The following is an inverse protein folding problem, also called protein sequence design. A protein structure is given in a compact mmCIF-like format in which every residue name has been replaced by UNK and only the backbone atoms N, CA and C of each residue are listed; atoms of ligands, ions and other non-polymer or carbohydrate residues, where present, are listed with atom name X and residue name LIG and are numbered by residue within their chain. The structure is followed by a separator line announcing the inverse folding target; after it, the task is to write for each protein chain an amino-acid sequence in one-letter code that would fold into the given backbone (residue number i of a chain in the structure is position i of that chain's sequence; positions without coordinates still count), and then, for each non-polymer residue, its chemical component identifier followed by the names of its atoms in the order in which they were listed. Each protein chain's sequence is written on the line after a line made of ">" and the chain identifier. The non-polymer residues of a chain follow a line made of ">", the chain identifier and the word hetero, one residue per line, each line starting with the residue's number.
data_IF_780838129112
#
_entry.id   IF_780838129112
#
_cell.length_a   1.000
_cell.length_b   1.000
_cell.length_c   1.000
_cell.angle_alpha   90.00
_cell.angle_beta   90.00
_cell.angle_gamma   90.00
#
_symmetry.space_group_name_H-M   'P 1'
#
loop_
_entity.id
_entity.type
_entity.pdbx_description
1 polymer ?
#
# COMPACT_ATOMS: atom_id res chain seq x y z
N UNK A 1 -10.48 -7.99 16.29
CA UNK A 1 -9.59 -7.08 15.99
C UNK A 1 -8.66 -7.43 14.26
N UNK A 2 -9.08 -6.67 13.56
CA UNK A 2 -8.52 -6.84 11.86
C UNK A 2 -6.98 -5.91 12.11
N UNK A 3 -5.97 -6.65 11.77
CA UNK A 3 -4.31 -6.79 11.54
C UNK A 3 -4.11 -5.96 10.39
N UNK A 4 -5.22 -5.60 9.36
CA UNK A 4 -5.20 -4.87 7.96
C UNK A 4 -4.90 -3.94 8.00
N UNK A 5 -4.06 -3.22 6.99
CA UNK A 5 -4.28 -1.80 6.24
C UNK A 5 -4.22 -1.86 5.09
N UNK A 6 -5.11 -1.15 4.25
CA UNK A 6 -5.48 -0.17 3.29
C UNK A 6 -4.39 0.51 2.69
N UNK A 7 -3.54 0.74 1.78
CA UNK A 7 -2.53 1.35 1.44
C UNK A 7 -2.91 1.96 0.13
N UNK A 8 -3.16 3.07 0.22
CA UNK A 8 -3.79 3.63 -1.23
C UNK A 8 -2.35 4.64 -2.23
N UNK A 9 -2.70 4.94 -3.26
CA UNK A 9 -1.15 5.47 -4.33
C UNK A 9 0.13 4.48 -4.50
N UNK A 10 0.49 3.63 -4.08
CA UNK A 10 1.47 2.80 -4.35
C UNK A 10 1.67 2.74 -5.84
N UNK A 11 2.43 3.29 -6.35
CA UNK A 11 3.21 2.76 -8.07
C UNK A 11 2.85 1.40 -7.95
N UNK A 12 2.32 1.16 -9.30
CA UNK A 12 2.65 -0.30 -9.66
C UNK A 12 3.67 -0.72 -10.71
N UNK A 13 4.55 -1.45 -10.72
CA UNK A 13 5.48 -2.33 -11.77
C UNK A 13 5.05 -3.34 -12.22
N UNK A 14 5.49 -3.90 -13.64
CA UNK A 14 5.50 -5.21 -13.75
C UNK A 14 6.20 -5.57 -13.23
N UNK A 15 5.80 -6.97 -12.94
CA UNK A 15 6.72 -8.01 -11.91
C UNK A 15 7.24 -7.45 -10.78
N UNK A 16 6.02 -6.53 -9.76
CA UNK A 16 6.81 -5.94 -8.84
C UNK A 16 6.63 -7.32 -7.78
N UNK A 17 8.08 -7.58 -6.49
CA UNK A 17 7.27 -7.91 -5.21
C UNK A 17 6.38 -7.13 -4.53
N UNK A 18 5.40 -7.19 -4.09
CA UNK A 18 4.46 -6.87 -3.34
C UNK A 18 5.16 -6.61 -1.42
N UNK A 19 5.83 -7.79 -1.33
CA UNK A 19 6.54 -7.62 0.49
C UNK A 19 7.34 -6.74 -0.14
N UNK A 20 8.49 -6.31 -0.92
CA UNK A 20 9.46 -5.62 -1.28
C UNK A 20 9.28 -3.77 -1.55
N UNK A 21 7.85 -4.05 -2.16
CA UNK A 21 7.06 -2.48 -2.56
C UNK A 21 6.91 -2.02 -0.77
N UNK A 22 6.21 -2.42 0.04
CA UNK A 22 6.03 -1.94 1.46
C UNK A 22 7.22 -2.17 1.54
N UNK A 23 8.04 -2.64 2.19
CA UNK A 23 9.60 -2.30 2.50
C UNK A 23 10.23 -0.88 2.20
N UNK A 24 9.86 -0.65 0.84
CA UNK A 24 10.24 0.71 0.05
C UNK A 24 9.33 1.83 0.63
N UNK A 25 8.32 1.67 0.72
CA UNK A 25 7.32 2.38 1.21
C UNK A 25 7.18 2.75 2.74
N UNK A 26 7.56 1.85 3.33
CA UNK A 26 7.30 2.08 4.98
C UNK A 26 8.83 3.32 5.22
N UNK A 27 10.00 3.78 4.57
CA UNK A 27 10.93 4.11 4.61
C UNK A 27 10.05 5.79 4.43
N UNK A 28 8.88 5.68 3.83
CA UNK A 28 8.51 6.74 3.38
C UNK A 28 7.70 7.45 4.06
N UNK A 29 6.83 6.16 5.06
CA UNK A 29 5.72 6.62 5.98
C UNK A 29 7.17 6.53 7.62
N UNK A 30 8.05 6.08 7.41
CA UNK A 30 8.96 6.63 8.65
C UNK A 30 8.38 5.27 10.08
N UNK A 31 8.05 4.37 9.21
CA UNK A 31 7.93 3.45 10.83
C UNK A 31 9.07 2.37 9.88
N UNK A 32 9.67 1.36 11.02
CA UNK A 32 10.67 0.25 11.09
C UNK A 32 9.54 -0.89 10.45
N UNK A 33 9.67 -1.62 9.65
CA UNK A 33 8.98 -3.01 9.25
C UNK A 33 9.69 -3.98 8.61
N UNK A 34 9.67 -4.94 8.51
CA UNK A 34 11.07 -6.14 8.49
C UNK A 34 9.96 -7.35 8.04
N UNK A 35 10.24 -7.89 7.07
CA UNK A 35 9.57 -9.30 6.11
C UNK A 35 8.86 -9.94 7.20
N UNK A 36 9.62 -10.42 8.56
CA UNK A 36 8.96 -11.14 9.63
C UNK A 36 7.71 -10.15 10.47
N UNK A 37 7.62 -9.14 9.91
CA UNK A 37 6.09 -7.87 10.68
C UNK A 37 4.84 -8.13 9.46
N UNK A 38 5.04 -9.08 8.66
CA UNK A 38 4.13 -9.19 7.73
C UNK A 38 3.97 -10.64 7.53
N UNK A 39 2.57 -10.52 7.46
CA UNK A 39 1.78 -12.12 7.07
C UNK A 39 1.38 -12.27 5.29
N UNK A 40 0.68 -11.08 4.80
CA UNK A 40 0.31 -11.30 3.49
C UNK A 40 -0.06 -9.70 3.06
N UNK A 41 0.59 -9.89 2.12
CA UNK A 41 0.41 -8.27 0.92
C UNK A 41 -0.11 -8.75 -0.16
N UNK A 42 -1.42 -7.83 -0.16
CA UNK A 42 -1.83 -7.80 -2.10
C UNK A 42 -2.42 -6.99 -2.45
N UNK A 43 -2.45 -7.00 -3.97
CA UNK A 43 -3.20 -5.76 -4.54
C UNK A 43 -5.21 -6.30 -4.53
N UNK A 44 -6.01 -5.11 -4.22
CA UNK A 44 -6.89 -5.31 -4.39
C UNK A 44 -7.38 -5.27 -5.59
N UNK A 45 -8.67 -5.50 -6.17
CA UNK A 45 -9.85 -5.09 -7.50
C UNK A 45 -9.37 -5.73 -8.32
N UNK A 46 -9.91 -5.52 -9.54
CA UNK A 46 -9.57 -6.20 -10.78
C UNK A 46 -8.69 -6.45 -11.23
N UNK A 47 -7.34 -6.74 -12.38
CA UNK A 47 -6.61 -6.49 -12.88
C UNK A 47 -6.55 -5.52 -14.14
N UNK A 48 -6.58 -4.15 -14.00
CA UNK A 48 -6.59 -2.98 -15.11
C UNK A 48 -5.66 -3.85 -16.05
N UNK A 49 -6.18 -3.72 -17.76
CA UNK A 49 -5.77 -4.15 -18.66
C UNK A 49 -4.04 -2.76 -18.83
N UNK A 50 -3.01 -3.29 -19.46
CA UNK A 50 -1.64 -1.97 -19.58
C UNK A 50 -2.00 -1.06 -20.07
N UNK A 51 -2.19 0.37 -20.04
CA UNK A 51 -2.83 1.47 -20.79
C UNK A 51 -2.19 1.20 -22.15
N UNK A 52 -2.47 1.34 -23.33
CA UNK A 52 -1.72 1.73 -25.11
C UNK A 52 -2.02 2.95 -25.30
N UNK A 53 -2.88 3.84 -24.55
CA UNK A 53 -3.37 5.16 -25.10
C UNK A 53 -3.16 6.01 -23.55
N UNK A 54 -2.72 7.01 -23.23
CA UNK A 54 -2.81 8.20 -22.32
C UNK A 54 -4.39 9.09 -23.12
N UNK A 55 -4.94 8.74 -22.33
CA UNK A 55 -6.48 9.94 -22.69
C UNK A 55 -6.26 11.19 -22.12
N UNK A 56 -6.89 12.26 -22.12
CA UNK A 56 -6.46 13.35 -21.60
C UNK A 56 -7.46 13.36 -19.68
N UNK A 57 -8.21 12.63 -20.01
CA UNK A 57 -9.45 11.91 -18.47
C UNK A 57 -8.43 11.30 -17.87
N UNK A 58 -6.83 10.81 -18.11
CA UNK A 58 -6.81 9.40 -16.77
C UNK A 58 -6.02 10.51 -16.23
N UNK A 59 -5.96 11.59 -16.03
CA UNK A 59 -5.58 12.28 -14.13
C UNK A 59 -6.74 11.84 -13.16
N UNK A 60 -7.50 10.70 -13.17
CA UNK A 60 -7.95 10.31 -12.19
C UNK A 60 -7.61 8.77 -11.78
N UNK A 61 -6.50 7.88 -12.32
CA UNK A 61 -6.34 6.66 -12.39
C UNK A 61 -5.39 6.39 -11.06
N UNK A 62 -6.19 6.38 -9.73
CA UNK A 62 -5.16 5.61 -8.52
C UNK A 62 -4.90 4.22 -8.76
N UNK A 63 -3.79 4.37 -8.56
CA UNK A 63 -3.29 2.46 -8.48
C UNK A 63 -4.03 1.89 -7.56
N UNK A 64 -4.13 0.71 -7.88
CA UNK A 64 -4.76 -0.40 -7.17
C UNK A 64 -4.54 -0.31 -6.10
N UNK A 65 -5.25 -0.53 -4.82
CA UNK A 65 -5.14 -0.23 -3.35
C UNK A 65 -3.74 -1.76 -3.09
N UNK A 66 -3.16 -1.50 -1.94
CA UNK A 66 -2.27 -2.76 -1.84
C UNK A 66 -3.19 -2.76 -0.29
N UNK A 67 -3.51 -4.04 0.27
CA UNK A 67 -4.02 -4.89 1.81
C UNK A 67 -2.79 -4.86 2.02
N UNK A 68 -2.12 -4.91 3.30
CA UNK A 68 -1.15 -5.09 4.12
C UNK A 68 -1.89 -5.60 5.94
N UNK A 69 -1.21 -7.62 5.64
CA UNK A 69 -1.59 -7.94 7.16
C UNK A 69 -0.67 -7.94 7.89
N UNK A 70 -0.41 -7.37 9.14
CA UNK A 70 0.47 -7.40 10.33
C UNK A 70 0.35 -8.93 11.00
N UNK A 71 1.46 -9.44 11.10
CA UNK A 71 1.52 -10.61 12.34
C UNK A 71 0.86 -9.91 13.71
N UNK A 72 1.87 -8.30 13.69
CA UNK A 72 1.41 -7.86 15.20
C UNK A 72 0.61 -6.73 14.88
N UNK A 73 -0.39 -6.78 15.83
CA UNK A 73 -1.16 -5.58 16.29
C UNK A 73 -0.40 -4.55 16.31
N UNK A 74 0.27 -4.38 16.88
CA UNK A 74 1.18 -2.76 17.54
C UNK A 74 1.55 -2.22 16.48
N UNK A 75 2.63 -3.11 15.30
CA UNK A 75 2.89 -3.34 14.13
C UNK A 75 1.84 -2.29 13.32
N UNK A 76 0.71 -3.14 13.47
CA UNK A 76 -0.05 -2.24 12.53
C UNK A 76 -0.88 -0.90 12.98
N UNK A 77 -0.75 -0.53 13.92
CA UNK A 77 -1.44 0.69 15.00
C UNK A 77 0.01 1.79 14.83
N UNK A 78 1.01 1.65 14.48
CA UNK A 78 1.65 2.42 14.46
C UNK A 78 1.50 3.23 12.92
N UNK A 79 1.72 2.44 12.10
CA UNK A 79 0.81 2.87 10.22
C UNK A 79 0.21 4.12 10.64
N UNK A 80 -1.16 3.88 11.10
CA UNK A 80 -2.27 5.00 10.51
C UNK A 80 -1.86 6.39 11.64
N UNK A 81 -0.92 5.98 12.58
CA UNK A 81 -0.42 7.43 13.51
C UNK A 81 0.26 8.31 12.35
N UNK A 82 0.95 7.35 11.57
CA UNK A 82 2.14 8.33 10.81
C UNK A 82 2.06 8.69 9.55
N UNK A 83 1.31 7.96 8.68
CA UNK A 83 0.23 8.02 7.67
C UNK A 83 -0.54 9.50 8.06
N UNK A 84 -1.34 10.11 8.84
CA UNK A 84 -1.90 11.09 8.83
C UNK A 84 -0.64 12.32 9.60
N UNK A 85 0.16 12.13 9.26
CA UNK A 85 1.32 12.95 9.01
C UNK A 85 1.92 13.04 7.60
N UNK A 86 1.63 12.38 6.80
CA UNK A 86 2.36 11.91 5.25
C UNK A 86 1.20 12.56 4.24
N UNK A 87 0.93 13.20 3.70
CA UNK A 87 -0.40 14.31 3.05
C UNK A 87 -0.43 13.33 1.52
N UNK A 88 0.69 13.01 1.08
CA UNK A 88 1.03 11.67 0.11
C UNK A 88 0.39 10.41 0.41
N UNK A 89 -0.08 9.87 1.41
CA UNK A 89 -0.33 8.62 1.60
C UNK A 89 -1.70 8.26 2.39
N UNK A 90 -2.26 7.73 1.41
CA UNK A 90 -3.74 7.71 2.39
C UNK A 90 -4.25 6.12 2.68
N UNK A 91 -4.09 6.17 4.39
CA UNK A 91 -4.40 4.52 4.48
C UNK A 91 -5.52 4.82 4.92
N UNK A 92 -6.53 3.42 4.71
CA UNK A 92 -7.79 3.46 5.07
C UNK A 92 -8.16 2.12 5.99
N UNK A 93 -8.93 2.37 6.63
CA UNK A 93 -9.32 1.19 7.80
C UNK A 93 -10.20 0.18 7.20
N UNK A 94 -10.42 -0.97 7.17
CA UNK A 94 -11.22 -1.94 6.97
C UNK A 94 -11.68 -2.75 7.74
#
# INVERSE_FOLDING_TARGET
>A
MRKEVEILGVPKNYGENQNHTILVAEMKVGVDLKDKDLDWVTRVGPRRPPKTVALPEDSGNMPRPVVVKFLRQSKRDQIPKVAKLVEKVVVKET
#
